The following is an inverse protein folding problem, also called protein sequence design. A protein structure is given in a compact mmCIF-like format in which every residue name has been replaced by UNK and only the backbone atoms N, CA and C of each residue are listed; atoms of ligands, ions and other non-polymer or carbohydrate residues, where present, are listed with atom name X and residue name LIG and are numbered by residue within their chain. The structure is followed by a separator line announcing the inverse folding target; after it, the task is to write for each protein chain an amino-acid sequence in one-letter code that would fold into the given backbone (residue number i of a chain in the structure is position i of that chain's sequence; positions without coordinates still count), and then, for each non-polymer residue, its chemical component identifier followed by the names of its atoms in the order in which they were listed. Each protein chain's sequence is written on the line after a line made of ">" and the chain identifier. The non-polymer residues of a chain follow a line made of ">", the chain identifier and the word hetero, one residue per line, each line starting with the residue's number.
data_IF_959558520149
#
_entry.id   IF_959558520149
#
_cell.length_a   1.000
_cell.length_b   1.000
_cell.length_c   1.000
_cell.angle_alpha   90.00
_cell.angle_beta   90.00
_cell.angle_gamma   90.00
#
_symmetry.space_group_name_H-M   'P 1'
#
loop_
_entity.id
_entity.type
_entity.pdbx_description
1 polymer ?
#
# COMPACT_ATOMS: atom_id res chain seq x y z
N UNK A 1 16.81 -11.42 17.12
CA UNK A 1 16.73 -12.49 15.91
C UNK A 1 15.71 -12.71 15.11
N UNK A 2 14.91 -11.67 14.35
CA UNK A 2 14.18 -12.68 13.49
C UNK A 2 15.00 -12.48 12.53
N UNK A 3 15.93 -13.42 11.65
CA UNK A 3 16.16 -13.52 10.45
C UNK A 3 14.45 -14.30 9.88
N UNK A 4 13.59 -13.26 9.30
CA UNK A 4 12.66 -13.29 8.36
C UNK A 4 12.96 -14.08 7.04
N UNK A 5 13.06 -15.71 6.65
CA UNK A 5 12.90 -16.27 6.07
C UNK A 5 11.55 -15.70 5.05
N UNK A 6 12.42 -14.88 3.96
CA UNK A 6 11.74 -14.45 2.72
C UNK A 6 11.28 -15.71 2.25
N UNK A 7 9.90 -15.84 2.02
CA UNK A 7 9.26 -17.53 1.36
C UNK A 7 9.13 -16.83 -0.25
N UNK A 8 9.98 -17.04 -1.13
CA UNK A 8 9.57 -17.41 -2.25
C UNK A 8 8.52 -18.42 -2.57
N UNK A 9 7.48 -17.83 -3.16
CA UNK A 9 6.38 -18.75 -4.29
C UNK A 9 6.26 -18.49 -5.22
N UNK A 10 5.94 -19.50 -5.94
CA UNK A 10 5.38 -19.63 -7.38
C UNK A 10 3.71 -18.60 -7.50
N UNK A 11 3.95 -18.03 -8.55
CA UNK A 11 2.13 -17.83 -8.70
C UNK A 11 1.07 -18.56 -8.79
N UNK A 12 1.40 -19.47 -8.87
CA UNK A 12 0.23 -21.05 -8.74
C UNK A 12 0.29 -21.74 -7.78
N UNK A 13 1.63 -21.57 -6.93
CA UNK A 13 1.13 -21.98 -5.36
C UNK A 13 0.69 -21.11 -4.55
N UNK A 14 1.42 -19.75 -4.99
CA UNK A 14 0.06 -18.65 -4.39
C UNK A 14 -1.46 -18.64 -4.42
N UNK A 15 -1.73 -18.85 -5.56
CA UNK A 15 -2.83 -19.05 -5.44
C UNK A 15 -3.38 -20.36 -4.87
N UNK A 16 -3.05 -21.73 -5.38
CA UNK A 16 -3.62 -22.50 -4.12
C UNK A 16 -3.31 -22.39 -3.19
N UNK A 17 -2.65 -21.28 -1.85
CA UNK A 17 -2.73 -21.13 -0.80
C UNK A 17 -4.00 -19.98 -0.56
N UNK A 18 -4.14 -19.06 -1.38
CA UNK A 18 -5.06 -18.07 -1.47
C UNK A 18 -6.44 -18.72 -1.01
N UNK A 19 -6.91 -19.61 -1.88
CA UNK A 19 -7.62 -20.33 -1.95
C UNK A 19 -8.07 -20.83 -0.50
N UNK A 20 -6.98 -21.25 -0.12
CA UNK A 20 -7.29 -22.33 1.30
C UNK A 20 -7.03 -21.79 2.16
N UNK A 21 -6.94 -20.04 2.17
CA UNK A 21 -6.70 -19.36 3.70
C UNK A 21 -8.03 -18.47 3.92
N UNK A 22 -7.95 -18.34 5.63
CA UNK A 22 -8.98 -17.04 5.96
C UNK A 22 -8.68 -16.03 5.65
N UNK A 23 -7.55 -15.20 5.23
CA UNK A 23 -6.75 -13.91 4.92
C UNK A 23 -5.66 -14.06 3.52
N UNK A 24 -5.96 -12.84 3.12
CA UNK A 24 -5.62 -12.65 1.91
C UNK A 24 -4.08 -11.84 2.24
N UNK A 25 -3.51 -12.24 1.65
CA UNK A 25 -1.87 -11.83 2.15
C UNK A 25 -1.14 -10.91 0.40
N UNK A 26 -0.45 -9.90 0.46
CA UNK A 26 -0.11 -9.74 -0.95
C UNK A 26 0.98 -10.40 -1.51
N UNK A 27 1.16 -10.49 -2.63
CA UNK A 27 1.97 -11.23 -3.33
C UNK A 27 2.75 -10.44 -4.09
N UNK A 28 4.05 -9.71 -4.02
CA UNK A 28 5.23 -8.81 -4.90
C UNK A 28 6.25 -10.04 -5.77
N UNK A 29 6.58 -9.85 -6.59
CA UNK A 29 8.05 -10.39 -7.33
C UNK A 29 7.70 -11.93 -6.71
N UNK A 30 7.46 -12.90 -6.21
CA UNK A 30 7.39 -13.83 -5.77
C UNK A 30 7.70 -14.09 -4.44
N UNK A 31 7.26 -12.89 -3.39
CA UNK A 31 7.20 -13.30 -2.08
C UNK A 31 6.05 -12.75 -1.47
N UNK A 32 5.67 -13.60 -0.61
CA UNK A 32 4.82 -12.99 0.26
C UNK A 32 4.89 -11.91 1.26
N UNK A 33 4.59 -10.83 1.24
CA UNK A 33 4.50 -9.68 2.51
C UNK A 33 3.38 -10.06 3.60
N UNK A 34 3.97 -11.29 4.66
CA UNK A 34 2.94 -11.57 5.51
C UNK A 34 2.64 -10.26 6.63
N UNK A 35 4.02 -9.71 6.98
CA UNK A 35 3.84 -8.35 7.71
C UNK A 35 3.45 -7.06 7.26
N UNK A 36 3.00 -7.10 6.26
CA UNK A 36 2.25 -5.54 5.34
C UNK A 36 1.26 -5.48 6.12
N UNK A 37 1.59 -3.98 6.65
CA UNK A 37 0.54 -3.77 7.19
C UNK A 37 -0.40 -2.63 6.37
N UNK A 38 0.53 -1.64 5.67
CA UNK A 38 0.16 -0.74 5.00
C UNK A 38 0.70 -0.66 3.77
N UNK A 39 0.10 -0.22 2.26
CA UNK A 39 0.17 0.33 0.98
C UNK A 39 0.00 1.51 0.53
N UNK A 40 0.35 2.44 -0.07
CA UNK A 40 -0.09 3.32 -1.00
C UNK A 40 -0.03 3.56 -2.83
N UNK A 41 -0.99 3.58 -3.44
CA UNK A 41 -1.18 3.90 -4.49
C UNK A 41 -1.05 5.37 -4.57
N UNK A 42 0.10 6.36 -5.25
CA UNK A 42 0.14 7.10 -5.96
C UNK A 42 -0.52 7.35 -7.42
N UNK A 43 -1.50 8.17 -7.75
CA UNK A 43 -1.71 8.79 -8.88
C UNK A 43 -0.73 9.70 -9.35
N UNK A 44 0.25 9.25 -10.82
CA UNK A 44 1.29 9.97 -11.27
C UNK A 44 0.23 11.08 -11.81
N UNK A 45 -0.77 11.22 -12.35
CA UNK A 45 -1.80 12.15 -12.96
C UNK A 45 -2.61 13.13 -12.33
N UNK A 46 -3.00 13.18 -11.05
CA UNK A 46 -3.80 13.90 -10.24
C UNK A 46 -3.38 13.61 -8.65
N UNK A 47 -3.48 14.79 -7.83
CA UNK A 47 -2.97 14.69 -6.67
C UNK A 47 -3.83 13.40 -5.75
N UNK A 48 -3.63 12.79 -5.86
CA UNK A 48 -4.24 11.94 -5.14
C UNK A 48 -3.07 10.58 -5.01
N UNK A 49 -3.79 9.73 -3.27
CA UNK A 49 -3.14 8.98 -2.82
C UNK A 49 -4.37 7.99 -2.25
N UNK A 50 -3.95 6.75 -2.45
CA UNK A 50 -4.83 5.81 -1.73
C UNK A 50 -4.05 5.09 -0.69
N UNK A 51 -4.24 5.22 0.69
CA UNK A 51 -3.97 4.32 1.67
C UNK A 51 -4.79 2.84 2.06
N UNK A 52 -4.08 1.48 1.90
CA UNK A 52 -4.86 0.52 1.82
C UNK A 52 -4.45 0.42 3.36
N UNK A 53 -4.44 -0.23 4.61
CA UNK A 53 -4.61 -0.41 6.05
C UNK A 53 -5.24 -1.98 6.24
N UNK A 54 -4.54 -2.81 6.29
CA UNK A 54 -4.59 -4.07 7.23
C UNK A 54 -5.25 -4.01 8.85
N UNK A 55 -6.58 -3.78 8.96
CA UNK A 55 -6.86 -4.09 9.73
C UNK A 55 -6.82 -4.58 11.15
N UNK A 56 -6.97 -5.32 12.15
CA UNK A 56 -7.09 -6.22 13.21
C UNK A 56 -7.58 -7.54 12.67
N UNK A 57 -8.55 -7.26 12.28
CA UNK A 57 -9.62 -8.30 11.41
C UNK A 57 -8.72 -8.97 10.27
N UNK A 58 -8.07 -8.15 9.85
CA UNK A 58 -7.29 -8.83 8.36
C UNK A 58 -7.45 -8.62 7.21
N UNK A 59 -8.66 -7.31 7.27
CA UNK A 59 -9.43 -6.58 6.18
C UNK A 59 -9.18 -5.58 5.42
N UNK A 60 -8.59 -5.15 4.44
CA UNK A 60 -7.73 -4.13 3.98
C UNK A 60 -8.95 -2.99 3.38
N UNK A 61 -8.44 -1.63 4.83
CA UNK A 61 -9.82 -0.55 4.38
C UNK A 61 -8.86 0.30 3.53
N UNK A 62 -9.37 1.06 2.86
CA UNK A 62 -9.22 1.86 1.58
C UNK A 62 -9.51 3.45 2.70
N UNK A 63 -8.09 4.35 2.66
CA UNK A 63 -8.45 5.74 2.63
C UNK A 63 -7.54 6.41 1.82
N UNK A 64 -8.66 7.34 1.10
CA UNK A 64 -8.27 8.14 -0.13
C UNK A 64 -8.01 9.29 0.84
N UNK A 65 -7.02 9.94 0.30
CA UNK A 65 -6.53 11.60 0.24
C UNK A 65 -6.15 12.08 -1.12
N UNK A 66 -7.22 12.98 -1.27
CA UNK A 66 -7.71 14.23 -2.31
C UNK A 66 -6.98 15.55 -2.07
N UNK A 67 -6.36 16.07 -3.28
CA UNK A 67 -6.10 17.34 -3.08
C UNK A 67 -5.08 17.64 -2.20
N UNK A 68 -4.13 19.23 -3.07
CA UNK A 68 -2.72 19.40 -3.23
C UNK A 68 -2.60 19.83 -1.21
N UNK A 69 -3.50 20.67 -0.78
CA UNK A 69 -2.98 20.85 0.68
C UNK A 69 -3.07 19.74 2.03
N UNK A 70 -3.67 18.78 1.23
CA UNK A 70 -4.02 17.43 1.69
C UNK A 70 -2.74 16.89 2.49
N UNK A 71 -2.71 16.45 3.68
CA UNK A 71 -1.83 15.03 4.67
C UNK A 71 -2.23 13.61 4.77
N UNK A 72 -1.29 12.80 4.11
CA UNK A 72 -0.97 11.40 4.10
C UNK A 72 -0.68 11.23 5.95
N UNK A 73 -1.15 9.96 5.88
CA UNK A 73 -0.41 9.53 6.90
C UNK A 73 -0.11 7.51 6.81
N UNK A 74 1.07 7.09 7.40
CA UNK A 74 1.14 5.56 6.99
C UNK A 74 1.47 5.34 8.72
N UNK A 75 0.30 4.94 9.47
CA UNK A 75 0.40 4.33 10.80
C UNK A 75 1.62 3.67 11.49
N UNK A 76 1.95 2.46 10.47
CA UNK A 76 2.79 1.15 10.94
C UNK A 76 4.24 1.69 10.62
N UNK A 77 4.50 3.04 10.74
CA UNK A 77 5.84 3.55 10.62
C UNK A 77 5.96 4.86 11.51
N UNK A 78 4.50 5.63 12.19
CA UNK A 78 4.36 6.87 12.13
C UNK A 78 5.02 7.91 11.31
N UNK A 79 4.40 7.82 9.91
CA UNK A 79 5.26 8.59 9.06
C UNK A 79 4.04 9.67 8.20
N UNK A 80 4.33 10.71 8.17
CA UNK A 80 2.95 11.71 7.94
C UNK A 80 3.89 12.72 6.53
N UNK A 81 3.24 12.72 5.64
CA UNK A 81 3.72 13.19 4.53
C UNK A 81 2.70 14.06 3.47
N UNK A 82 3.13 15.31 3.42
CA UNK A 82 1.78 15.98 2.46
C UNK A 82 2.00 16.21 0.81
N UNK A 83 0.66 16.53 0.50
CA UNK A 83 0.60 16.04 -0.97
C UNK A 83 1.80 16.82 -2.13
N UNK A 84 1.69 18.66 -1.24
CA UNK A 84 3.00 19.19 -1.87
C UNK A 84 4.29 18.51 -1.98
N UNK A 85 4.57 17.80 -0.88
CA UNK A 85 6.49 17.43 -0.79
C UNK A 85 6.21 16.48 -1.75
N UNK A 86 4.90 15.69 -1.81
CA UNK A 86 5.08 13.96 -2.30
C UNK A 86 4.82 14.38 -4.01
N UNK A 87 4.34 15.85 -4.76
CA UNK A 87 4.60 15.71 -5.88
C UNK A 87 5.37 17.01 -6.04
N UNK A 88 6.26 17.46 -5.18
CA UNK A 88 7.21 18.54 -5.62
C UNK A 88 7.33 18.75 -7.06
N UNK A 89 7.64 17.86 -7.89
CA UNK A 89 8.38 17.65 -9.07
C UNK A 89 7.53 17.23 -10.32
N UNK A 90 6.48 17.90 -9.91
CA UNK A 90 5.48 17.23 -10.90
C UNK A 90 4.12 18.70 -11.21
N UNK A 91 4.45 18.72 -12.73
CA UNK A 91 3.28 20.11 -12.83
C UNK A 91 1.82 19.27 -13.38
N UNK A 92 1.09 19.48 -12.71
CA UNK A 92 -0.46 19.20 -13.40
C UNK A 92 -1.24 20.10 -13.67
N UNK A 93 -1.83 19.83 -15.08
CA UNK A 93 -2.33 20.54 -15.93
C UNK A 93 -3.62 21.75 -15.11
N UNK A 94 -3.55 22.88 -15.03
CA UNK A 94 -4.76 23.40 -14.62
C UNK A 94 -5.82 22.86 -15.05
N UNK A 95 -6.96 23.09 -14.29
CA UNK A 95 -8.56 22.52 -14.79
C UNK A 95 -8.42 23.50 -15.99
N UNK A 96 -9.36 22.95 -17.25
CA UNK A 96 -9.71 24.04 -18.05
C UNK A 96 -11.18 24.64 -17.51
#
# INVERSE_FOLDING_TARGET
>A
MFASSQIYITPEEYLELEENSPIKYEYIDGYIIETLQEYILINPKKPRVECFRRNEDGLWVLQSYVGEETSFQLQSINFAGTMTQLYEDVDFPSPA
#
